data_IF_786785774942
#
_entry.id   IF_786785774942
#
_cell.length_a   1.000
_cell.length_b   1.000
_cell.length_c   1.000
_cell.angle_alpha   90.00
_cell.angle_beta   90.00
_cell.angle_gamma   90.00
#
_symmetry.space_group_name_H-M   'P 1'
#
loop_
_entity.id
_entity.type
_entity.pdbx_description
1 polymer ?
#
# COMPACT_ATOMS: atom_id res chain seq x y z
N UNK A 1 18.56 -1.55 -11.42
CA UNK A 1 17.63 -2.30 -11.07
C UNK A 1 18.35 -2.88 -10.22
N UNK A 2 19.29 -3.64 -9.58
CA UNK A 2 19.53 -4.33 -8.38
C UNK A 2 19.22 -3.19 -7.35
N UNK A 3 19.38 -2.54 -7.03
CA UNK A 3 19.38 -1.27 -5.74
C UNK A 3 17.84 -1.49 -5.41
N UNK A 4 17.00 -0.71 -6.79
CA UNK A 4 15.61 -0.86 -6.69
C UNK A 4 14.98 -1.75 -6.49
N UNK A 5 15.14 -3.26 -6.53
CA UNK A 5 14.69 -4.47 -6.31
C UNK A 5 15.10 -5.03 -4.74
N UNK A 6 16.74 -4.82 -4.26
CA UNK A 6 16.83 -5.21 -3.12
C UNK A 6 15.91 -4.12 -2.22
N UNK A 7 15.67 -2.50 -2.19
CA UNK A 7 15.02 -1.83 -1.42
C UNK A 7 13.06 -1.93 -1.16
N UNK A 8 13.35 -2.64 -2.53
CA UNK A 8 11.87 -3.33 -2.47
C UNK A 8 11.95 -4.86 -1.76
N UNK A 9 12.58 -5.70 -1.97
CA UNK A 9 12.33 -6.41 -1.40
C UNK A 9 12.69 -6.18 0.57
N UNK A 10 13.63 -5.22 0.91
CA UNK A 10 13.66 -4.80 2.37
C UNK A 10 12.29 -4.30 2.61
N UNK A 11 11.45 -3.85 2.16
CA UNK A 11 10.41 -3.07 1.95
C UNK A 11 9.17 -4.30 3.04
N UNK A 12 8.92 -5.29 2.05
CA UNK A 12 8.44 -6.55 2.47
C UNK A 12 8.86 -7.23 3.65
N UNK A 13 10.26 -6.92 4.21
CA UNK A 13 10.42 -7.33 5.26
C UNK A 13 10.14 -6.55 6.23
N UNK A 14 10.24 -5.30 6.38
CA UNK A 14 10.20 -4.29 7.17
C UNK A 14 8.90 -4.21 7.77
N UNK A 15 7.58 -4.51 6.76
CA UNK A 15 6.48 -4.48 6.97
C UNK A 15 5.44 -5.54 7.33
N UNK A 16 6.45 -6.56 7.04
CA UNK A 16 5.92 -7.97 7.81
C UNK A 16 6.25 -8.47 9.43
N UNK A 17 7.58 -7.64 9.50
CA UNK A 17 8.29 -8.02 11.06
C UNK A 17 8.07 -6.63 12.20
N UNK A 18 7.97 -5.22 11.75
CA UNK A 18 7.90 -3.98 12.26
C UNK A 18 7.15 -2.63 12.12
N UNK A 19 6.47 -2.75 13.39
CA UNK A 19 5.76 -0.76 13.21
C UNK A 19 7.15 -0.07 12.81
N UNK A 20 6.61 0.57 12.20
CA UNK A 20 6.69 1.93 10.76
C UNK A 20 7.69 3.03 12.07
N UNK A 21 7.04 2.88 13.52
CA UNK A 21 7.56 3.53 14.91
C UNK A 21 9.00 3.04 15.12
N UNK A 22 8.91 1.84 15.17
CA UNK A 22 10.30 1.10 15.65
C UNK A 22 11.60 1.54 15.07
N UNK A 23 11.28 1.48 13.26
CA UNK A 23 12.33 1.46 12.84
C UNK A 23 12.13 2.59 11.69
N UNK A 24 12.19 3.75 12.13
CA UNK A 24 11.52 5.02 11.35
C UNK A 24 13.06 5.20 10.65
N UNK A 25 14.15 5.24 10.96
CA UNK A 25 15.27 5.33 9.79
C UNK A 25 15.22 4.39 8.50
N UNK A 26 15.57 2.92 8.54
CA UNK A 26 15.15 2.08 7.86
C UNK A 26 14.24 2.63 6.54
N UNK A 27 12.86 3.56 6.80
CA UNK A 27 11.85 3.60 6.14
C UNK A 27 12.98 4.95 5.34
N UNK A 28 12.75 6.19 6.45
CA UNK A 28 13.46 7.16 5.63
C UNK A 28 14.50 6.97 4.79
N UNK A 29 15.31 5.97 5.24
CA UNK A 29 16.44 5.67 3.94
C UNK A 29 15.89 4.83 2.67
N UNK A 30 14.41 4.49 2.82
CA UNK A 30 14.24 3.96 1.51
C UNK A 30 13.37 5.34 1.27
N UNK A 31 12.55 5.80 1.57
CA UNK A 31 11.80 6.88 0.98
C UNK A 31 13.15 7.80 0.00
N UNK A 32 14.06 8.12 0.65
CA UNK A 32 14.95 9.05 -0.33
C UNK A 32 15.73 8.64 -1.19
N UNK A 33 15.89 7.21 -1.17
CA UNK A 33 16.31 6.09 -1.84
C UNK A 33 15.73 5.92 -3.03
N UNK A 34 13.99 5.57 -3.39
CA UNK A 34 13.22 5.65 -4.48
C UNK A 34 12.95 6.92 -4.70
N UNK A 35 12.73 7.93 -4.23
CA UNK A 35 12.63 9.40 -4.19
C UNK A 35 14.06 9.97 -5.38
N UNK A 36 15.29 9.53 -4.44
CA UNK A 36 16.26 10.16 -5.79
C UNK A 36 16.80 9.17 -6.99
N UNK A 37 15.71 8.13 -7.11
CA UNK A 37 15.88 7.01 -8.43
C UNK A 37 14.56 7.57 -9.01
N UNK A 38 13.35 8.20 -8.56
CA UNK A 38 12.08 8.61 -9.35
C UNK A 38 12.13 9.54 -9.78
N UNK A 39 13.10 10.56 -9.08
CA UNK A 39 13.34 12.00 -9.89
C UNK A 39 14.34 12.04 -10.89
N UNK A 40 14.94 11.01 -10.50
CA UNK A 40 16.43 10.56 -11.81
C UNK A 40 15.61 10.02 -13.18
N UNK A 41 14.87 9.27 -12.61
CA UNK A 41 14.23 8.56 -13.98
C UNK A 41 13.05 9.76 -14.75
N UNK A 42 12.51 10.60 -13.95
CA UNK A 42 11.40 11.25 -14.37
C UNK A 42 12.08 12.31 -14.90
N UNK A 43 13.50 12.68 -14.68
CA UNK A 43 14.47 14.02 -15.57
C UNK A 43 15.20 13.60 -16.99
N UNK A 44 15.08 12.40 -16.98
CA UNK A 44 16.02 11.35 -18.46
C UNK A 44 14.44 11.60 -19.36
N UNK A 45 13.67 10.52 -18.38
CA UNK A 45 11.68 10.62 -18.88
C UNK A 45 11.79 12.08 -19.75
N UNK A 46 12.08 13.36 -19.39
CA UNK A 46 11.12 14.57 -19.91
C UNK A 46 12.17 14.80 -20.70
N UNK A 47 13.79 14.45 -20.45
CA UNK A 47 14.63 14.91 -21.66
C UNK A 47 14.88 14.14 -23.03
N UNK A 48 14.31 12.68 -22.54
CA UNK A 48 14.41 12.28 -23.71
C UNK A 48 13.02 12.33 -24.21
N UNK A 49 11.49 12.97 -23.88
CA UNK A 49 10.49 13.46 -24.68
C UNK A 49 10.74 14.51 -25.38
N UNK A 50 11.23 15.89 -24.48
CA UNK A 50 11.71 16.42 -25.36
C UNK A 50 12.67 16.49 -26.32
N UNK A 51 13.24 15.79 -26.50
CA UNK A 51 14.68 15.25 -27.34
C UNK A 51 13.75 15.11 -28.51
N UNK A 52 12.53 13.76 -28.36
CA UNK A 52 11.92 13.24 -29.36
C UNK A 52 11.12 14.54 -29.93
N UNK A 53 10.39 15.24 -29.42
CA UNK A 53 9.13 15.81 -29.88
C UNK A 53 9.97 16.94 -30.61
N UNK A 54 11.18 17.65 -30.11
CA UNK A 54 11.96 18.32 -31.23
C UNK A 54 12.78 17.40 -32.99
N UNK A 55 12.44 16.75 -32.92
CA UNK A 55 13.02 15.59 -33.71
C UNK A 55 11.55 15.38 -34.90
N UNK A 56 10.56 15.02 -34.70
CA UNK A 56 9.55 15.06 -34.98
C UNK A 56 8.78 16.57 -35.24
N UNK A 57 9.62 17.51 -34.66
CA UNK A 57 8.81 19.20 -35.10
C UNK A 57 9.28 19.05 -36.58
N UNK A 58 11.13 18.97 -36.33
CA UNK A 58 11.34 19.21 -37.47
C UNK A 58 10.94 18.25 -39.10
N UNK A 59 9.92 17.28 -39.13
CA UNK A 59 9.37 16.83 -40.00
C UNK A 59 8.65 17.60 -40.87
N UNK A 60 8.16 19.08 -40.08
CA UNK A 60 7.28 19.77 -40.79
C UNK A 60 5.75 19.55 -41.35
N UNK A 61 5.26 17.96 -40.96
CA UNK A 61 3.79 17.75 -40.89
C UNK A 61 2.70 18.30 -40.17
N UNK A 62 1.44 18.51 -40.37
CA UNK A 62 0.62 18.64 -39.59
C UNK A 62 0.34 17.63 -38.23
N UNK A 63 0.68 19.15 -36.70
CA UNK A 63 0.85 17.88 -35.32
C UNK A 63 -0.49 16.72 -35.34
N UNK A 64 -1.46 16.85 -35.98
CA UNK A 64 -2.87 15.59 -35.72
C UNK A 64 -2.16 14.62 -36.45
N UNK A 65 -1.63 14.49 -37.58
CA UNK A 65 -0.96 13.53 -38.63
C UNK A 65 0.18 12.66 -38.03
N UNK A 66 1.30 13.62 -37.28
CA UNK A 66 2.17 13.37 -36.44
C UNK A 66 1.99 12.29 -34.83
N UNK A 67 1.11 12.93 -34.70
CA UNK A 67 0.22 12.56 -33.47
C UNK A 67 -0.25 10.80 -33.28
N UNK A 68 -1.30 10.89 -34.29
CA UNK A 68 -1.85 9.85 -34.51
C UNK A 68 -0.89 8.66 -35.61
N UNK A 69 -0.24 9.21 -36.26
CA UNK A 69 0.79 7.81 -37.06
C UNK A 69 2.22 7.10 -36.13
N UNK A 70 2.70 8.33 -35.18
CA UNK A 70 3.67 7.80 -34.56
C UNK A 70 3.02 7.46 -32.72
N UNK A 71 3.87 6.17 -32.39
CA UNK A 71 3.30 5.68 -31.18
C UNK A 71 4.19 6.54 -29.98
N UNK A 72 5.08 7.24 -29.97
CA UNK A 72 5.74 7.83 -29.21
C UNK A 72 4.64 9.35 -29.27
N UNK A 73 4.43 9.70 -30.28
CA UNK A 73 3.81 10.96 -30.10
C UNK A 73 2.45 11.04 -29.47
N UNK A 74 1.76 9.69 -29.98
CA UNK A 74 0.46 9.44 -28.98
C UNK A 74 0.58 9.41 -27.50
N UNK A 75 1.80 8.76 -27.04
CA UNK A 75 2.18 8.27 -26.21
C UNK A 75 2.43 10.00 -25.21
N UNK A 76 3.43 10.80 -26.05
CA UNK A 76 3.50 12.08 -25.11
C UNK A 76 2.11 12.51 -25.02
N UNK A 77 1.19 12.44 -25.93
CA UNK A 77 0.24 13.34 -26.28
C UNK A 77 -0.77 12.97 -25.26
N UNK A 78 -0.90 12.03 -24.61
CA UNK A 78 -1.85 11.00 -23.56
C UNK A 78 -1.39 11.64 -22.24
N UNK A 79 -0.18 11.47 -22.34
CA UNK A 79 0.48 12.03 -20.90
C UNK A 79 0.17 13.64 -21.16
N UNK A 80 0.40 14.40 -21.81
CA UNK A 80 0.16 15.90 -21.61
C UNK A 80 -1.40 16.13 -21.72
N UNK A 81 -2.29 15.41 -22.18
CA UNK A 81 -3.92 15.26 -22.07
C UNK A 81 -4.16 14.68 -20.44
N UNK A 82 -3.86 13.84 -19.79
CA UNK A 82 -3.71 13.72 -18.68
C UNK A 82 -3.33 14.98 -17.81
N UNK A 83 -1.95 15.54 -17.70
CA UNK A 83 -2.16 16.66 -17.21
C UNK A 83 -2.82 17.54 -17.12
N UNK A 84 -3.20 18.13 -18.65
CA UNK A 84 -3.99 18.77 -19.01
C UNK A 84 -5.16 19.13 -18.41
N UNK A 85 -5.89 17.56 -18.30
CA UNK A 85 -7.08 17.60 -17.24
C UNK A 85 -7.22 17.97 -16.25
N UNK A 86 -5.83 17.83 -15.80
CA UNK A 86 -6.05 18.25 -14.40
C UNK A 86 -5.69 19.66 -13.89
N UNK A 87 -5.07 20.36 -14.94
CA UNK A 87 -4.80 21.84 -15.29
C UNK A 87 -6.26 22.60 -15.03
N UNK A 88 -7.02 22.00 -16.15
CA UNK A 88 -8.16 22.61 -16.72
C UNK A 88 -8.82 22.94 -15.79
N UNK A 89 -9.09 21.08 -14.78
CA UNK A 89 -9.85 21.35 -13.63
C UNK A 89 -9.44 22.31 -12.33
N UNK A 90 -7.80 22.56 -11.97
CA UNK A 90 -7.67 22.95 -11.14
C UNK A 90 -8.27 25.29 -11.19
N UNK A 91 -7.77 25.10 -12.52
CA UNK A 91 -8.23 26.70 -13.44
C UNK A 91 -9.98 26.64 -13.25
N UNK A 92 -10.65 25.91 -13.34
CA UNK A 92 -12.12 25.56 -13.13
C UNK A 92 -12.15 26.00 -11.77
N UNK A 93 -11.68 25.87 -10.70
CA UNK A 93 -12.18 25.82 -9.50
C UNK A 93 -10.79 27.25 -9.12
N UNK A 94 -10.38 28.02 -9.98
CA UNK A 94 -9.41 29.05 -9.53
C UNK A 94 -8.42 29.08 -8.83
N UNK A 95 -8.24 27.57 -8.19
CA UNK A 95 -6.98 27.59 -7.39
C UNK A 95 -5.53 26.82 -8.33
N UNK A 96 -5.43 27.08 -9.27
CA UNK A 96 -4.02 26.54 -10.22
C UNK A 96 -2.70 26.26 -9.40
N UNK A 97 -2.35 26.94 -8.29
CA UNK A 97 -1.13 26.84 -7.31
C UNK A 97 -0.97 26.16 -7.05
N UNK A 98 -1.68 25.54 -6.43
CA UNK A 98 -1.30 23.55 -5.82
C UNK A 98 -0.31 23.13 -6.37
N UNK A 99 -0.80 22.91 -7.73
CA UNK A 99 -0.20 22.12 -8.54
C UNK A 99 1.26 22.40 -8.79
N UNK A 100 1.60 24.00 -9.25
CA UNK A 100 3.14 23.93 -9.05
C UNK A 100 4.21 24.17 -7.87
N UNK A 101 3.22 24.20 -6.58
CA UNK A 101 4.36 24.48 -5.68
C UNK A 101 4.17 22.91 -4.68
N UNK A 102 3.03 22.16 -5.57
CA UNK A 102 3.09 20.57 -4.62
C UNK A 102 3.44 20.12 -5.35
N UNK A 103 3.60 19.57 -6.77
CA UNK A 103 3.86 18.53 -7.40
C UNK A 103 5.72 18.37 -7.63
N UNK A 104 6.75 19.18 -7.47
CA UNK A 104 7.66 18.52 -7.33
C UNK A 104 7.99 17.75 -6.00
N UNK A 105 7.31 17.96 -4.83
CA UNK A 105 7.43 16.94 -3.73
C UNK A 105 6.50 15.97 -4.01
N UNK A 106 5.53 15.92 -4.69
CA UNK A 106 4.92 14.75 -4.88
C UNK A 106 5.84 13.83 -6.26
N UNK A 107 6.14 14.47 -6.58
CA UNK A 107 6.72 13.87 -8.01
C UNK A 107 8.16 12.49 -7.23
N UNK A 108 8.56 13.39 -6.02
CA UNK A 108 9.62 12.97 -5.80
C UNK A 108 9.34 11.57 -4.75
N UNK A 109 7.53 12.10 -4.28
CA UNK A 109 7.24 10.97 -3.54
C UNK A 109 6.69 9.91 -3.81
N UNK A 110 6.43 9.84 -5.42
CA UNK A 110 5.42 9.07 -5.97
C UNK A 110 5.91 7.70 -6.20
N UNK A 111 6.99 7.62 -6.16
CA UNK A 111 7.77 6.28 -5.85
C UNK A 111 8.15 5.34 -4.58
N UNK A 112 7.82 6.31 -3.92
CA UNK A 112 7.90 5.62 -2.46
C UNK A 112 6.24 5.38 -1.35
N UNK A 113 5.31 6.08 -2.47
CA UNK A 113 3.93 5.75 -2.21
C UNK A 113 3.35 4.63 -3.08
N UNK A 114 4.01 4.17 -3.97
CA UNK A 114 3.52 3.18 -4.53
C UNK A 114 4.33 1.77 -4.54
N UNK A 115 5.70 2.50 -3.66
CA UNK A 115 6.29 0.89 -3.18
C UNK A 115 6.28 0.56 -2.01
N UNK A 116 6.57 1.64 -1.20
CA UNK A 116 6.68 1.94 0.85
C UNK A 116 5.54 1.76 0.91
N UNK A 117 4.33 2.50 0.88
CA UNK A 117 3.29 3.06 1.16
C UNK A 117 2.27 1.39 0.98
N UNK A 118 2.30 1.39 0.01
CA UNK A 118 1.11 0.22 -1.28
C UNK A 118 1.69 -1.38 -0.12
N UNK A 119 2.98 -1.42 -0.18
CA UNK A 119 3.35 -2.43 0.35
C UNK A 119 3.04 -2.79 2.13
N UNK A 120 2.99 -2.13 2.21
CA UNK A 120 2.77 -1.50 4.18
C UNK A 120 1.53 -1.83 4.23
N UNK A 121 0.60 -1.13 3.33
CA UNK A 121 -0.70 -1.42 3.47
C UNK A 121 -1.10 -2.47 3.32
N UNK A 122 -0.96 -3.60 2.30
CA UNK A 122 -1.15 -4.76 2.14
C UNK A 122 -0.75 -5.74 2.97
N UNK A 123 0.21 -5.59 3.72
CA UNK A 123 0.81 -6.57 4.83
C UNK A 123 0.25 -5.91 6.00
N UNK A 124 0.04 -5.03 6.22
CA UNK A 124 -1.32 -4.49 7.59
C UNK A 124 -2.64 -4.19 7.07
N UNK A 125 -3.40 -4.92 6.33
CA UNK A 125 -4.68 -4.62 6.69
C UNK A 125 -5.36 -4.65 7.76
N UNK A 126 -4.95 -5.88 8.52
CA UNK A 126 -5.75 -6.27 9.92
C UNK A 126 -5.66 -4.59 11.19
N UNK A 127 -4.57 -3.62 10.75
CA UNK A 127 -4.28 -2.56 11.43
C UNK A 127 -5.39 -1.74 10.83
N UNK A 128 -6.83 -1.39 10.78
CA UNK A 128 -7.58 -0.66 10.51
C UNK A 128 -7.41 0.94 11.01
N UNK A 129 -6.95 0.71 12.33
CA UNK A 129 -6.74 2.32 13.20
C UNK A 129 -6.14 3.44 12.48
N UNK A 130 -5.98 3.26 11.31
CA UNK A 130 -5.51 4.56 9.80
C UNK A 130 -6.80 4.84 9.94
N UNK A 131 -7.16 5.84 10.90
CA UNK A 131 -7.87 7.10 10.55
C UNK A 131 -9.03 7.33 11.82
N UNK A 132 -8.26 6.29 12.59
CA UNK A 132 -9.22 6.34 14.00
C UNK A 132 -8.47 6.79 15.40
N UNK A 133 -6.92 6.25 14.80
CA UNK A 133 -5.78 6.59 16.20
C UNK A 133 -5.37 8.04 17.07
N UNK A 134 -6.48 8.82 16.90
CA UNK A 134 -6.57 10.27 17.91
C UNK A 134 -7.66 9.86 18.76
N UNK A 135 -8.88 9.05 18.99
CA UNK A 135 -10.03 8.50 19.43
C UNK A 135 -9.80 7.54 20.23
N UNK A 136 -8.58 6.87 20.77
CA UNK A 136 -8.80 5.77 21.62
C UNK A 136 -7.80 6.56 22.64
N UNK A 137 -7.57 7.23 22.70
CA UNK A 137 -7.47 7.80 24.10
C UNK A 137 -8.45 7.77 25.31
N UNK A 138 -8.40 6.42 25.71
CA UNK A 138 -9.37 6.86 26.91
C UNK A 138 -8.23 7.04 27.78
N UNK A 139 -8.47 8.10 28.59
CA UNK A 139 -7.44 8.46 29.81
C UNK A 139 -7.73 7.54 30.90
N UNK A 140 -6.85 6.46 30.71
CA UNK A 140 -6.75 5.20 32.18
C UNK A 140 -7.10 6.16 33.45
N UNK A 141 -7.91 5.95 33.32
CA UNK A 141 -8.81 6.13 35.21
C UNK A 141 -7.52 5.49 36.18
N UNK A 142 -7.44 6.47 37.16
CA UNK A 142 -6.44 5.83 38.40
C UNK A 142 -7.16 4.86 38.93
N UNK A 143 -5.85 3.66 38.30
CA UNK A 143 -6.08 2.65 39.17
C UNK A 143 -6.26 2.62 40.99
N UNK A 144 -6.65 2.40 41.52
CA UNK A 144 -6.79 2.31 43.08
C UNK A 144 -6.03 1.73 43.54
N UNK A 145 -4.68 1.45 44.03
CA UNK A 145 -4.33 0.52 44.90
C UNK A 145 -4.79 0.69 45.90
N UNK A 146 -5.61 -0.28 46.55
CA UNK A 146 -5.61 -0.69 47.77
C UNK A 146 -4.70 -1.32 48.63
N UNK A 147 -4.06 -0.50 49.42
CA UNK A 147 -2.98 -0.38 50.29
C UNK A 147 -3.67 -1.12 51.49
N UNK A 148 -3.81 -2.45 51.97
CA UNK A 148 -3.77 -3.29 52.89
C UNK A 148 -2.57 -3.01 53.75
N UNK A 149 -2.18 -2.71 54.74
CA UNK A 149 -1.17 -3.20 55.68
C UNK A 149 -2.19 -4.29 56.31
N UNK A 150 -1.06 -5.41 56.36
CA UNK A 150 -1.05 -5.95 57.93
C UNK A 150 0.32 -7.03 57.70
N UNK A 151 1.19 -6.26 58.23
CA UNK A 151 2.44 -6.95 59.19
C UNK A 151 1.45 -8.26 60.15
N UNK A 152 2.49 -9.12 59.45
CA UNK A 152 2.86 -10.18 60.75
C UNK A 152 3.62 -11.37 60.48
N UNK A 153 4.95 -10.94 60.57
CA UNK A 153 5.88 -12.30 61.19
C UNK A 153 5.91 -13.71 60.28
N UNK A 154 7.20 -14.22 59.64
CA UNK A 154 7.86 -15.68 59.27
C UNK A 154 8.01 -15.61 60.65
N UNK A 155 7.90 -17.75 60.53
CA UNK A 155 8.37 -18.76 60.79
C UNK A 155 7.40 -19.24 62.31
N UNK A 156 6.17 -20.20 61.58
CA UNK A 156 6.04 -20.84 62.64
C UNK A 156 5.07 -21.97 62.04
N UNK A 157 5.33 -23.11 61.60
CA UNK A 157 4.48 -23.83 60.99
C UNK A 157 3.82 -24.45 62.30
N UNK A 158 2.58 -23.58 62.92
CA UNK A 158 2.00 -24.05 63.84
C UNK A 158 1.23 -25.63 63.06
N UNK A 159 1.77 -26.70 63.32
CA UNK A 159 1.13 -27.79 63.04
C UNK A 159 -0.56 -27.90 63.96
N UNK A 160 -1.77 -27.25 63.31
CA UNK A 160 -2.96 -26.77 63.87
C UNK A 160 -3.56 -28.44 64.26
N UNK A 161 -3.63 -28.70 65.26
CA UNK A 161 -4.19 -30.27 65.27
C UNK A 161 -5.48 -30.85 64.65
N UNK A 162 -5.87 -31.09 63.83
CA UNK A 162 -7.06 -30.85 62.92
C UNK A 162 -7.87 -32.39 63.61
N UNK A 163 -8.75 -31.87 63.47
CA UNK A 163 -10.40 -33.30 63.74
C UNK A 163 -10.32 -34.39 62.89
N UNK A 164 -10.07 -35.91 63.13
CA UNK A 164 -9.46 -36.82 62.68
C UNK A 164 -10.73 -36.48 61.22
N UNK A 165 -12.32 -36.72 61.75
CA UNK A 165 -13.26 -36.46 60.96
C UNK A 165 -12.99 -35.19 59.88
N UNK A 166 -11.73 -34.12 59.68
CA UNK A 166 -11.64 -33.27 58.91
C UNK A 166 -10.71 -33.57 58.01
N UNK A 167 -9.46 -34.52 58.61
CA UNK A 167 -8.77 -34.70 57.78
C UNK A 167 -9.05 -36.03 56.63
N UNK A 168 -10.20 -36.93 57.19
CA UNK A 168 -10.35 -38.30 56.76
C UNK A 168 -11.52 -37.12 55.09
N UNK A 169 -12.04 -36.20 55.82
CA UNK A 169 -12.76 -35.60 54.51
C UNK A 169 -11.80 -35.05 53.41
N UNK A 170 -10.85 -34.45 53.67
CA UNK A 170 -9.93 -33.56 53.09
C UNK A 170 -8.91 -34.94 52.31
N UNK A 171 -8.47 -36.15 52.74
CA UNK A 171 -8.42 -37.34 52.11
C UNK A 171 -9.21 -37.86 51.10
N UNK A 172 -10.50 -38.19 51.50
CA UNK A 172 -11.49 -38.52 50.53
C UNK A 172 -11.69 -37.48 49.60
N UNK A 173 -11.60 -36.02 49.66
CA UNK A 173 -11.70 -35.11 48.53
C UNK A 173 -10.28 -35.32 47.54
N UNK A 174 -9.10 -35.47 47.77
CA UNK A 174 -7.90 -35.21 46.95
C UNK A 174 -7.94 -36.84 46.38
N UNK A 175 -8.45 -37.68 46.85
CA UNK A 175 -8.42 -39.09 46.22
C UNK A 175 -9.31 -39.22 45.05
N UNK A 176 -10.98 -38.87 45.86
CA UNK A 176 -11.78 -38.85 44.90
C UNK A 176 -11.38 -37.76 43.51
N UNK A 177 -10.37 -36.90 43.77
CA UNK A 177 -10.35 -35.80 42.84
C UNK A 177 -8.88 -36.61 41.81
N UNK A 178 -7.67 -37.64 42.50
CA UNK A 178 -7.11 -38.21 41.43
C UNK A 178 -7.20 -39.57 41.23
N UNK A 179 -8.60 -39.74 41.25
CA UNK A 179 -9.92 -41.01 40.98
C UNK A 179 -10.57 -40.56 39.86
N UNK A 180 -10.50 -39.45 39.70
CA UNK A 180 -11.82 -38.84 38.99
C UNK A 180 -11.08 -39.08 37.57
N UNK A 181 -12.11 -39.48 36.84
CA UNK A 181 -11.27 -39.71 35.07
C UNK A 181 -11.11 -38.63 34.42
N UNK A 182 -10.15 -38.01 34.11
CA UNK A 182 -9.35 -37.12 33.45
C UNK A 182 -11.01 -36.90 32.38
N UNK A 183 -11.61 -36.13 31.94
CA UNK A 183 -12.75 -35.52 30.90
C UNK A 183 -11.51 -34.25 30.55
N UNK A 184 -10.48 -35.01 29.79
CA UNK A 184 -9.92 -33.73 28.18
C UNK A 184 -11.52 -33.79 27.03
N UNK A 185 -12.16 -32.56 27.71
CA UNK A 185 -12.77 -31.76 26.53
C UNK A 185 -11.98 -31.67 25.85
N UNK A 186 -12.17 -32.10 24.33
CA UNK A 186 -11.10 -32.48 23.29
C UNK A 186 -11.94 -31.00 22.94
N UNK A 187 -11.25 -29.56 23.51
CA UNK A 187 -12.34 -28.60 22.89
C UNK A 187 -11.42 -28.37 21.55
N UNK A 188 -12.48 -28.75 20.26
CA UNK A 188 -12.39 -28.22 18.92
C UNK A 188 -12.27 -27.02 18.87
N UNK A 189 -10.80 -26.70 18.54
CA UNK A 189 -10.18 -25.35 18.39
C UNK A 189 -10.76 -24.96 17.12
N UNK A 190 -11.85 -24.48 16.69
CA UNK A 190 -12.37 -23.76 15.68
C UNK A 190 -11.52 -22.92 15.79
N UNK A 191 -11.28 -22.00 14.23
CA UNK A 191 -10.39 -21.25 14.27
C UNK A 191 -11.26 -19.61 14.67
N UNK A 192 -10.68 -19.26 15.47
CA UNK A 192 -10.82 -18.04 15.75
C UNK A 192 -11.17 -17.10 14.79
N UNK A 193 -12.58 -16.15 14.77
CA UNK A 193 -12.91 -14.76 14.09
C UNK A 193 -11.60 -14.23 13.22
N UNK A 194 -10.45 -13.97 14.61
CA UNK A 194 -9.14 -13.31 14.71
C UNK A 194 -8.20 -14.34 13.62
N UNK A 195 -8.25 -15.76 13.70
CA UNK A 195 -7.62 -16.62 12.89
C UNK A 195 -8.08 -16.21 11.39
N UNK A 196 -9.42 -16.23 11.55
CA UNK A 196 -9.88 -16.55 9.91
C UNK A 196 -9.52 -14.78 9.20
N UNK A 197 -9.41 -13.70 10.16
CA UNK A 197 -8.99 -12.84 9.68
C UNK A 197 -7.44 -12.73 9.60
N UNK A 198 -6.66 -13.23 10.17
CA UNK A 198 -4.77 -13.42 9.87
C UNK A 198 -5.49 -14.44 8.71
N UNK A 199 -5.63 -15.22 8.10
CA UNK A 199 -5.85 -16.20 7.13
C UNK A 199 -6.19 -15.17 5.76
N UNK A 200 -7.21 -14.40 6.22
CA UNK A 200 -7.73 -13.59 4.86
C UNK A 200 -6.51 -12.99 4.58
N UNK A 201 -6.03 -11.77 5.00
CA UNK A 201 -5.11 -11.31 5.15
C UNK A 201 -3.67 -11.73 4.33
N UNK A 202 -3.14 -13.02 4.34
CA UNK A 202 -2.38 -13.82 3.94
C UNK A 202 -2.55 -14.12 2.63
N UNK A 203 -3.76 -14.56 2.55
CA UNK A 203 -4.58 -15.10 1.13
C UNK A 203 -4.07 -14.24 0.19
N UNK A 204 -4.73 -12.67 0.49
CA UNK A 204 -5.22 -11.65 -0.12
C UNK A 204 -3.62 -10.87 -0.60
N UNK A 205 -2.79 -10.80 0.85
CA UNK A 205 -1.10 -10.59 -0.04
C UNK A 205 -0.38 -11.52 -0.77
N UNK A 206 -0.54 -12.80 -0.67
CA UNK A 206 -0.08 -13.95 -1.34
C UNK A 206 -0.64 -13.55 -2.88
N UNK A 207 -1.79 -13.25 -3.17
CA UNK A 207 -3.32 -13.21 -4.51
C UNK A 207 -2.23 -12.52 -5.26
N UNK A 208 -2.28 -11.14 -4.91
CA UNK A 208 -1.58 -9.95 -4.87
C UNK A 208 -0.01 -10.36 -5.06
N UNK A 209 1.05 -10.38 -5.07
CA UNK A 209 2.12 -10.64 -5.03
C UNK A 209 2.08 -11.88 -6.08
N UNK A 210 1.31 -13.27 -6.23
CA UNK A 210 1.23 -13.47 -7.63
C UNK A 210 0.89 -12.90 -8.17
N UNK A 211 0.08 -12.03 -8.37
CA UNK A 211 -0.37 -11.79 -9.53
C UNK A 211 0.50 -10.74 -10.15
N UNK A 212 1.24 -9.96 -9.55
CA UNK A 212 2.97 -9.21 -10.01
C UNK A 212 3.51 -10.04 -10.27
N UNK A 213 3.97 -10.63 -9.82
CA UNK A 213 5.10 -11.73 -10.42
C UNK A 213 4.41 -12.48 -11.82
N UNK A 214 3.15 -12.85 -12.02
CA UNK A 214 2.85 -13.48 -13.27
C UNK A 214 2.75 -11.98 -14.17
N UNK A 215 2.48 -11.05 -14.02
CA UNK A 215 2.76 -9.95 -14.69
C UNK A 215 4.17 -9.54 -14.91
N UNK A 216 4.66 -9.37 -14.27
CA UNK A 216 6.50 -9.56 -14.42
C UNK A 216 6.95 -10.25 -15.17
N UNK A 217 6.34 -12.01 -14.66
CA UNK A 217 6.58 -12.83 -15.87
C UNK A 217 6.28 -12.55 -16.92
N UNK A 218 4.94 -12.33 -17.79
CA UNK A 218 4.84 -12.19 -18.49
C UNK A 218 5.23 -10.95 -19.47
N UNK A 219 5.66 -10.07 -19.31
CA UNK A 219 6.48 -8.89 -19.56
C UNK A 219 7.89 -9.30 -19.63
N UNK A 220 8.33 -9.82 -18.74
CA UNK A 220 9.92 -10.78 -19.26
C UNK A 220 9.53 -12.03 -20.57
N UNK A 221 8.54 -12.35 -20.34
CA UNK A 221 8.01 -13.69 -21.68
C UNK A 221 7.89 -12.78 -22.82
N UNK A 222 7.40 -11.47 -22.77
CA UNK A 222 7.53 -10.92 -24.37
C UNK A 222 9.13 -10.49 -24.53
N UNK A 223 10.10 -10.21 -23.87
CA UNK A 223 11.29 -10.69 -24.19
C UNK A 223 12.25 -12.47 -24.60
N UNK A 224 10.87 -13.34 -25.31
CA UNK A 224 11.12 -14.89 -25.30
C UNK A 224 12.89 -14.91 -25.92
N UNK A 225 14.00 -15.42 -25.19
CA UNK A 225 14.60 -15.26 -25.89
C UNK A 225 14.72 -16.37 -26.17
N UNK A 226 14.87 -16.58 -27.74
CA UNK A 226 14.73 -17.45 -29.00
C UNK A 226 16.00 -18.18 -28.97
N UNK A 227 16.69 -19.41 -29.14
CA UNK A 227 18.26 -19.63 -29.37
C UNK A 227 17.77 -19.84 -30.83
N UNK A 228 18.79 -19.33 -31.74
CA UNK A 228 18.63 -18.75 -32.68
C UNK A 228 17.84 -17.59 -33.83
N UNK A 229 17.43 -17.06 -33.66
CA UNK A 229 16.85 -15.97 -34.19
C UNK A 229 17.48 -14.73 -34.30
N UNK A 230 17.46 -14.09 -34.87
CA UNK A 230 18.66 -12.92 -35.13
C UNK A 230 18.02 -11.76 -34.39
N UNK A 231 18.78 -11.25 -33.42
CA UNK A 231 19.48 -10.42 -32.47
C UNK A 231 18.22 -9.23 -32.58
N UNK A 232 18.59 -8.39 -33.98
CA UNK A 232 17.39 -7.70 -34.25
C UNK A 232 15.94 -7.54 -34.38
N UNK A 233 15.56 -8.82 -34.99
CA UNK A 233 13.73 -9.01 -35.33
C UNK A 233 13.54 -9.75 -33.91
N UNK A 234 14.51 -9.60 -32.40
CA UNK A 234 14.10 -10.04 -31.27
C UNK A 234 13.89 -8.89 -30.45
N UNK A 235 14.69 -8.07 -30.49
CA UNK A 235 14.50 -6.56 -30.24
C UNK A 235 13.61 -5.65 -30.60
N UNK A 236 12.93 -6.08 -32.10
CA UNK A 236 12.28 -4.94 -32.68
C UNK A 236 10.64 -5.66 -31.87
N UNK A 237 10.69 -7.12 -31.87
CA UNK A 237 9.58 -7.52 -31.23
C UNK A 237 9.34 -7.22 -29.45
N UNK A 238 10.14 -7.09 -29.27
CA UNK A 238 10.76 -6.49 -27.48
C UNK A 238 9.73 -5.15 -27.41
N UNK A 239 10.05 -4.15 -28.56
CA UNK A 239 9.55 -3.07 -28.52
C UNK A 239 8.23 -2.82 -28.66
N UNK A 240 8.24 -3.30 -30.16
CA UNK A 240 6.53 -2.72 -30.14
C UNK A 240 5.69 -4.04 -28.60
N UNK A 241 5.95 -4.86 -27.73
CA UNK A 241 5.05 -5.09 -27.03
C UNK A 241 5.34 -4.18 -25.89
N UNK A 242 6.74 -3.50 -25.72
CA UNK A 242 6.43 -2.78 -24.78
C UNK A 242 5.59 -1.57 -24.79
N UNK A 243 5.77 -0.62 -25.94
CA UNK A 243 4.71 0.02 -26.57
C UNK A 243 3.63 -0.04 -26.50
N UNK A 244 2.90 -0.97 -26.76
CA UNK A 244 1.80 -1.69 -26.79
C UNK A 244 1.17 -1.82 -25.09
N UNK A 245 2.34 -2.38 -24.06
CA UNK A 245 1.64 -2.53 -23.16
C UNK A 245 1.95 -0.63 -22.18
N UNK A 246 2.64 -0.19 -22.44
CA UNK A 246 2.41 1.46 -22.24
C UNK A 246 1.17 2.22 -22.71
N UNK A 247 0.78 1.91 -24.01
CA UNK A 247 -0.20 2.47 -24.35
C UNK A 247 -1.23 2.15 -23.71
N UNK A 248 -1.48 0.59 -23.51
CA UNK A 248 -2.95 0.03 -23.32
C UNK A 248 -2.83 0.53 -21.26
N UNK A 249 -1.80 0.84 -20.45
CA UNK A 249 -1.68 1.97 -19.43
C UNK A 249 -2.14 3.25 -19.35
N UNK A 250 -1.90 3.86 -20.33
CA UNK A 250 -1.62 5.59 -20.34
C UNK A 250 -3.21 5.54 -20.76
N UNK A 251 -4.08 4.84 -21.93
CA UNK A 251 -5.05 5.30 -22.19
C UNK A 251 -6.09 4.82 -20.81
N UNK A 252 -6.01 3.64 -20.12
CA UNK A 252 -6.59 3.18 -19.52
C UNK A 252 -6.57 4.24 -18.39
N UNK A 253 -5.25 4.46 -17.81
CA UNK A 253 -5.52 5.90 -16.90
C UNK A 253 -6.01 7.29 -16.94
N UNK A 254 -6.22 7.57 -18.35
CA UNK A 254 -6.42 8.66 -18.81
C UNK A 254 -7.73 8.74 -19.11
N UNK A 255 -8.32 7.19 -19.29
CA UNK A 255 -9.93 7.54 -19.51
C UNK A 255 -10.69 7.44 -18.08
N UNK A 256 -9.70 6.79 -17.05
CA UNK A 256 -10.48 6.81 -15.24
C UNK A 256 -9.80 8.63 -14.99
N UNK A 257 -8.98 9.11 -15.18
CA UNK A 257 -8.58 10.65 -15.01
C UNK A 257 -9.97 11.73 -16.02
N UNK A 258 -10.49 10.99 -16.72
CA UNK A 258 -11.13 11.60 -17.90
C UNK A 258 -12.62 11.84 -17.12
N UNK A 259 -13.30 9.89 -16.38
CA UNK A 259 -14.13 10.07 -16.11
C UNK A 259 -14.40 11.07 -14.64
N UNK A 260 -13.00 11.24 -13.67
CA UNK A 260 -13.24 12.12 -12.82
C UNK A 260 -13.72 13.41 -12.87
N UNK A 261 -12.66 13.66 -13.95
CA UNK A 261 -12.94 15.02 -14.46
C UNK A 261 -14.54 15.28 -15.14
N UNK A 262 -14.98 14.44 -15.35
CA UNK A 262 -16.92 14.41 -16.02
C UNK A 262 -17.34 14.39 -14.79
N UNK A 263 -16.97 14.13 -14.08
CA UNK A 263 -17.92 14.42 -12.53
C UNK A 263 -17.39 15.43 -11.81
N UNK A 264 -16.01 16.20 -11.83
CA UNK A 264 -15.50 17.30 -11.37
C UNK A 264 -16.75 17.95 -12.13
N UNK A 265 -16.88 18.74 -13.45
CA UNK A 265 -17.71 19.51 -14.13
C UNK A 265 -18.99 19.83 -13.73
N UNK A 266 -19.70 18.22 -13.85
CA UNK A 266 -21.06 17.84 -13.43
C UNK A 266 -21.36 18.63 -12.01
N UNK A 267 -20.55 18.46 -11.19
CA UNK A 267 -20.20 18.98 -9.60
C UNK A 267 -20.36 20.32 -9.31
N UNK A 268 -19.22 21.52 -9.91
CA UNK A 268 -19.05 22.39 -10.68
C UNK A 268 -20.36 22.94 -11.23
N UNK A 269 -20.84 22.74 -12.19
CA UNK A 269 -22.08 22.93 -12.84
C UNK A 269 -23.04 22.94 -12.04
N UNK A 270 -23.58 21.97 -10.94
CA UNK A 270 -24.85 22.17 -10.21
C UNK A 270 -24.53 23.21 -9.07
N UNK A 271 -23.37 23.76 -8.69
CA UNK A 271 -22.80 24.61 -7.39
C UNK A 271 -23.16 26.08 -8.47
N UNK A 272 -22.63 26.03 -9.64
CA UNK A 272 -23.09 27.62 -10.14
C UNK A 272 -24.61 27.55 -10.51
N UNK A 273 -25.30 26.55 -10.68
CA UNK A 273 -26.86 26.80 -11.07
C UNK A 273 -27.37 27.21 -10.06
N UNK A 274 -26.60 26.18 -8.77
CA UNK A 274 -27.53 26.70 -7.24
C UNK A 274 -27.22 28.07 -6.56
N UNK A 275 -26.05 28.59 -7.25
CA UNK A 275 -25.98 29.85 -6.50
C UNK A 275 -26.67 31.05 -7.55
N UNK A 276 -26.68 30.76 -8.59
CA UNK A 276 -27.75 31.93 -9.61
C UNK A 276 -29.03 31.66 -8.97
N UNK A 277 -29.73 30.31 -8.94
CA UNK A 277 -31.02 30.08 -8.01
C UNK A 277 -31.34 30.52 -6.97
N UNK A 278 -29.96 31.23 -5.80
CA UNK A 278 -29.56 32.04 -4.91
C UNK A 278 -29.79 33.72 -5.02
N UNK A 279 -29.74 34.12 -5.75
CA UNK A 279 -29.43 35.40 -6.25
C UNK A 279 -30.75 35.99 -7.02
N UNK A 280 -31.85 35.15 -7.31
CA UNK A 280 -32.78 35.39 -8.17
C UNK A 280 -33.87 35.57 -6.79
#
# INVERSE_FOLDING_TARGET
MWLYGFFLALQFILALGNRPVSETFAYMLSFTVFGVLGSYTLTISLWMTIRSLSHLAAENKPAVDIVLNNTTAVLIASLAAMYGIYLIASLLYLDPWHMFTSSFQYFFMAPSFVNVINVFAFCNLHDVSWGTKGSDKVDALPSVTTTQESQLSEDMAEEVALQQDDLDLRFKSVVERAISPIHSKRERIYPSMDDSNKTFRTRLVALWLLTNAILVAVIMNLYLFKPGENLGQEVEEGRHNQELYFKVTLWSTFGLAFFRFCGCVVFWLHRQCTRWSRHT
#
